data_IF_923811284961
#
_entry.id   IF_923811284961
#
_cell.length_a   1.000
_cell.length_b   1.000
_cell.length_c   1.000
_cell.angle_alpha   90.00
_cell.angle_beta   90.00
_cell.angle_gamma   90.00
#
_symmetry.space_group_name_H-M   'P 1'
#
loop_
_entity.id
_entity.type
_entity.pdbx_description
1 polymer ?
#
# COMPACT_ATOMS: atom_id res chain seq x y z
N UNK A 1 -13.65 -7.46 24.41
CA UNK A 1 -12.58 -6.61 24.05
C UNK A 1 -11.41 -6.42 23.08
N UNK A 2 -11.55 -6.33 21.73
CA UNK A 2 -10.68 -5.93 20.64
C UNK A 2 -11.03 -5.55 19.70
N UNK A 3 -11.92 -4.13 20.00
CA UNK A 3 -11.65 -3.15 18.60
C UNK A 3 -10.59 -2.10 18.34
N UNK A 4 -9.83 -3.43 17.82
CA UNK A 4 -8.69 -3.19 16.76
C UNK A 4 -9.28 -2.16 16.17
N UNK A 5 -9.47 -0.77 15.93
CA UNK A 5 -10.05 0.39 14.91
C UNK A 5 -9.33 -0.35 13.73
N UNK A 6 -9.42 -1.11 12.93
CA UNK A 6 -9.31 -1.30 11.58
C UNK A 6 -9.17 0.27 10.68
N UNK A 7 -7.91 0.45 11.07
CA UNK A 7 -7.80 2.00 9.96
C UNK A 7 -7.65 2.11 8.53
N UNK A 8 -8.19 2.85 8.15
CA UNK A 8 -8.58 2.94 7.08
C UNK A 8 -7.63 2.97 6.05
N UNK A 9 -7.49 2.14 5.22
CA UNK A 9 -6.18 2.06 4.50
C UNK A 9 -5.87 3.04 3.75
N UNK A 10 -7.23 4.12 3.49
CA UNK A 10 -7.41 5.60 2.50
C UNK A 10 -6.81 6.45 3.11
N UNK A 11 -6.84 6.54 4.38
CA UNK A 11 -5.84 7.37 5.09
C UNK A 11 -4.27 7.13 5.43
N UNK A 12 -3.63 5.87 5.48
CA UNK A 12 -2.31 5.82 5.29
C UNK A 12 -1.50 6.20 4.47
N UNK A 13 -0.11 6.81 4.73
CA UNK A 13 0.70 7.08 4.09
C UNK A 13 1.58 6.25 3.26
N UNK A 14 2.80 6.19 2.68
CA UNK A 14 3.33 5.27 1.61
C UNK A 14 3.65 4.23 2.67
N UNK A 15 4.55 4.76 3.58
CA UNK A 15 5.46 4.06 4.83
C UNK A 15 4.38 3.02 5.40
N UNK A 16 3.70 3.37 6.15
CA UNK A 16 2.65 3.10 6.71
C UNK A 16 1.86 1.91 6.04
N UNK A 17 1.54 2.07 5.33
CA UNK A 17 0.73 1.15 4.11
C UNK A 17 1.56 -0.67 3.60
N UNK A 18 2.97 0.31 3.79
CA UNK A 18 4.18 -0.81 2.92
C UNK A 18 4.43 -1.61 4.47
N UNK A 19 4.40 -0.86 5.55
CA UNK A 19 5.31 -1.84 6.73
C UNK A 19 4.14 -2.41 7.45
N UNK A 20 2.80 -2.37 7.27
CA UNK A 20 1.54 -2.77 8.09
C UNK A 20 1.30 -4.51 6.94
N UNK A 21 1.77 -4.02 4.99
CA UNK A 21 1.74 -5.44 4.17
C UNK A 21 3.01 -5.94 4.63
N UNK A 22 3.64 -5.79 4.82
CA UNK A 22 5.05 -6.76 5.40
C UNK A 22 4.84 -6.99 6.72
N UNK A 23 4.37 -6.57 7.71
CA UNK A 23 3.62 -7.60 8.71
C UNK A 23 2.29 -8.73 8.32
N UNK A 24 1.56 -8.49 7.59
CA UNK A 24 0.77 -9.18 7.34
C UNK A 24 1.55 -10.44 6.00
N UNK A 25 2.31 -9.83 5.53
CA UNK A 25 2.87 -10.93 4.36
C UNK A 25 3.88 -12.67 5.00
N UNK A 26 4.82 -11.41 6.67
CA UNK A 26 5.56 -12.07 7.07
C UNK A 26 4.52 -13.04 8.40
N UNK A 27 3.13 -12.57 8.43
CA UNK A 27 2.22 -13.83 9.17
C UNK A 27 1.59 -14.56 8.64
N UNK A 28 1.38 -14.76 7.39
CA UNK A 28 0.58 -15.59 6.10
C UNK A 28 1.90 -16.89 6.03
N UNK A 29 3.12 -15.94 6.20
CA UNK A 29 4.29 -17.01 5.12
C UNK A 29 4.40 -17.83 6.91
N UNK A 30 3.97 -17.34 8.32
CA UNK A 30 4.36 -18.09 9.19
C UNK A 30 3.26 -19.84 9.30
N UNK A 31 2.23 -19.57 8.55
CA UNK A 31 1.01 -20.72 8.41
C UNK A 31 0.63 -21.32 9.36
N UNK A 32 0.60 -20.42 10.30
CA UNK A 32 0.17 -21.11 11.69
C UNK A 32 -1.26 -20.07 11.93
N UNK A 33 -2.02 -19.83 11.20
CA UNK A 33 -3.30 -18.98 11.66
C UNK A 33 -4.24 -19.86 10.72
N UNK A 34 -5.68 -19.82 11.05
CA UNK A 34 -7.22 -20.80 10.53
C UNK A 34 -7.14 -20.23 9.25
N UNK A 35 -7.98 -20.40 8.44
CA UNK A 35 -7.80 -20.18 6.93
C UNK A 35 -8.90 -19.15 6.46
N UNK A 36 -9.63 -18.39 7.68
CA UNK A 36 -10.47 -17.44 7.52
C UNK A 36 -9.55 -16.10 8.29
N UNK A 37 -8.79 -16.50 8.69
CA UNK A 37 -7.53 -15.34 8.96
C UNK A 37 -7.13 -14.74 8.29
N UNK A 38 -6.27 -16.54 7.99
CA UNK A 38 -5.43 -15.83 6.30
C UNK A 38 -6.26 -15.72 5.33
N UNK A 39 -7.32 -15.43 5.32
CA UNK A 39 -8.52 -14.89 4.08
C UNK A 39 -8.27 -13.44 4.61
N UNK A 40 -8.94 -13.06 5.55
CA UNK A 40 -8.91 -11.81 5.93
C UNK A 40 -7.52 -11.09 6.01
N UNK A 41 -6.64 -11.42 6.50
CA UNK A 41 -5.02 -11.21 6.03
C UNK A 41 -4.98 -10.65 4.56
N UNK A 42 -5.04 -11.67 3.96
CA UNK A 42 -4.81 -11.22 2.19
C UNK A 42 -5.76 -10.24 1.34
N UNK A 43 -6.93 -10.51 1.83
CA UNK A 43 -7.72 -9.22 1.47
C UNK A 43 -6.86 -7.59 2.10
N UNK A 44 -6.71 -7.56 3.45
CA UNK A 44 -5.95 -6.27 3.67
C UNK A 44 -4.83 -6.09 3.03
N UNK A 45 -4.46 -7.18 2.75
CA UNK A 45 -3.01 -6.81 2.08
C UNK A 45 -2.93 -6.72 0.79
N UNK A 46 -3.62 -7.18 0.03
CA UNK A 46 -4.10 -6.37 -1.38
C UNK A 46 -4.24 -5.23 -1.43
N UNK A 47 -5.30 -4.75 -0.08
CA UNK A 47 -5.77 -2.93 -0.53
C UNK A 47 -4.33 -2.00 0.26
N UNK A 48 -3.97 -3.29 0.75
CA UNK A 48 -2.43 -2.23 1.02
C UNK A 48 -1.47 -1.93 -0.14
N UNK A 49 -1.61 -3.33 -0.72
CA UNK A 49 -0.76 -2.97 -2.47
C UNK A 49 -1.22 -2.26 -3.21
N UNK A 50 -2.61 -2.25 -3.33
CA UNK A 50 -3.73 -1.27 -4.36
C UNK A 50 -3.09 0.06 -4.02
N UNK A 51 -2.95 0.26 -2.43
CA UNK A 51 -2.69 1.71 -1.77
C UNK A 51 -1.80 2.17 -2.06
N UNK A 52 -0.68 1.25 -1.80
CA UNK A 52 0.79 1.96 -2.53
C UNK A 52 0.97 1.86 -3.68
N UNK A 53 0.35 1.07 -4.51
CA UNK A 53 0.82 1.38 -6.24
C UNK A 53 0.28 2.58 -6.72
N UNK A 54 -1.08 3.11 -6.08
CA UNK A 54 -1.42 4.43 -6.25
C UNK A 54 -0.67 5.54 -5.75
N UNK A 55 0.22 5.70 -4.57
CA UNK A 55 1.28 6.31 -4.11
C UNK A 55 2.03 6.19 -5.43
N UNK A 56 2.83 5.33 -5.96
CA UNK A 56 3.85 5.12 -6.79
C UNK A 56 3.41 5.65 -8.27
N UNK A 57 2.30 5.49 -8.52
CA UNK A 57 1.35 6.20 -9.83
C UNK A 57 1.42 7.68 -9.75
N UNK A 58 1.02 8.17 -8.75
CA UNK A 58 0.79 9.14 -8.20
C UNK A 58 2.29 9.99 -8.29
N UNK A 59 3.01 9.63 -8.08
CA UNK A 59 4.90 9.83 -7.98
C UNK A 59 4.94 9.70 -9.68
N UNK A 60 5.17 8.84 -9.87
CA UNK A 60 5.62 8.89 -11.08
C UNK A 60 5.20 10.09 -12.23
N UNK A 61 3.61 10.17 -12.38
CA UNK A 61 3.44 11.01 -13.27
C UNK A 61 3.41 12.63 -12.79
N UNK A 62 4.13 12.97 -11.47
CA UNK A 62 4.24 13.72 -11.12
C UNK A 62 5.80 14.25 -11.53
N UNK A 63 6.29 13.71 -11.01
CA UNK A 63 7.56 13.12 -12.54
C UNK A 63 7.76 13.36 -13.93
N UNK A 64 7.10 12.64 -14.30
CA UNK A 64 6.71 12.79 -16.07
C UNK A 64 6.12 13.85 -16.43
N UNK A 65 5.01 14.90 -15.77
CA UNK A 65 4.96 16.24 -16.01
C UNK A 65 5.99 17.19 -15.92
N UNK A 66 6.87 17.19 -14.33
CA UNK A 66 7.89 17.92 -14.56
C UNK A 66 8.86 18.04 -15.59
N UNK A 67 9.28 16.89 -15.99
CA UNK A 67 10.62 16.86 -17.09
C UNK A 67 10.24 16.97 -18.44
N UNK A 68 8.43 16.74 -18.84
CA UNK A 68 7.86 17.89 -19.65
C UNK A 68 7.79 19.37 -20.02
N UNK A 69 7.61 19.39 -18.39
CA UNK A 69 7.21 20.76 -18.56
C UNK A 69 9.08 21.23 -18.87
N UNK A 70 9.77 21.16 -18.11
CA UNK A 70 11.53 20.88 -18.47
C UNK A 70 12.08 20.90 -19.65
N UNK A 71 11.52 20.38 -20.55
CA UNK A 71 11.96 20.27 -22.14
C UNK A 71 11.16 21.15 -23.48
N UNK A 72 10.27 21.92 -22.98
CA UNK A 72 9.50 22.65 -23.26
C UNK A 72 10.24 24.20 -22.92
N UNK A 73 10.59 24.42 -22.19
CA UNK A 73 11.69 25.55 -21.65
C UNK A 73 12.87 25.54 -22.62
N UNK A 74 13.55 24.44 -23.51
CA UNK A 74 14.73 24.09 -23.78
C UNK A 74 14.72 24.42 -25.12
N UNK A 75 13.32 25.28 -25.68
CA UNK A 75 13.20 25.15 -27.16
C UNK A 75 13.14 27.05 -27.42
#
# INVERSE_FOLDING_TARGET
MTEQTQTDISTLSYEQAREELVMIVKRLETGNLPLEESLALWERGESLADRCQAWLNGARERLDRARAESSDDEE
#
